data_IF_351276110939
#
_entry.id   IF_351276110939
#
_cell.length_a   1.000
_cell.length_b   1.000
_cell.length_c   1.000
_cell.angle_alpha   90.00
_cell.angle_beta   90.00
_cell.angle_gamma   90.00
#
_symmetry.space_group_name_H-M   'P 1'
#
loop_
_entity.id
_entity.type
_entity.pdbx_description
1 polymer ?
#
# COMPACT_ATOMS: atom_id res chain seq x y z
N UNK A 1 14.44 -9.31 -9.26
CA UNK A 1 13.75 -8.62 -8.35
C UNK A 1 13.32 -7.23 -8.59
N UNK A 2 12.01 -6.99 -9.22
CA UNK A 2 11.58 -5.54 -9.47
C UNK A 2 11.40 -4.72 -8.57
N UNK A 3 11.54 -3.19 -8.99
CA UNK A 3 11.36 -2.54 -7.81
C UNK A 3 10.14 -1.67 -8.52
N UNK A 4 9.18 -1.43 -7.59
CA UNK A 4 7.65 -0.71 -8.17
C UNK A 4 7.21 0.12 -7.31
N UNK A 5 6.30 0.89 -7.84
CA UNK A 5 5.82 2.50 -6.57
C UNK A 5 4.28 1.75 -6.57
N UNK A 6 4.11 2.49 -4.99
CA UNK A 6 3.07 2.16 -4.23
C UNK A 6 2.13 3.42 -4.19
N UNK A 7 1.48 3.67 -4.35
CA UNK A 7 0.45 5.17 -4.06
C UNK A 7 -0.86 4.71 -3.54
N UNK A 8 -0.83 5.72 -2.40
CA UNK A 8 -2.25 6.37 -1.08
C UNK A 8 -2.70 7.40 -1.38
N UNK A 9 -3.47 7.04 0.38
CA UNK A 9 -3.66 8.76 0.48
C UNK A 9 -4.23 8.36 1.73
N UNK A 10 -3.77 9.62 2.60
CA UNK A 10 -3.96 9.51 4.01
C UNK A 10 -5.09 10.91 4.11
N UNK A 11 -6.15 10.63 4.50
CA UNK A 11 -7.20 11.43 4.90
C UNK A 11 -7.68 10.90 6.75
N UNK A 12 -6.77 12.76 7.43
CA UNK A 12 -7.16 12.48 8.88
C UNK A 12 -7.97 14.15 9.14
N UNK A 13 -9.06 13.98 9.65
CA UNK A 13 -9.58 15.20 9.78
C UNK A 13 -10.07 15.68 8.60
N UNK A 14 -9.87 16.62 8.32
CA UNK A 14 -10.65 17.68 6.88
C UNK A 14 -8.99 17.93 5.74
N UNK A 15 -7.93 17.10 6.67
CA UNK A 15 -6.72 16.99 5.78
C UNK A 15 -6.47 15.85 4.94
N UNK A 16 -6.48 15.81 4.25
CA UNK A 16 -6.31 15.09 2.64
C UNK A 16 -4.65 15.31 2.09
N UNK A 17 -3.71 14.44 2.08
CA UNK A 17 -2.82 13.85 1.38
C UNK A 17 -2.38 12.73 0.75
N UNK A 18 -1.20 12.63 -0.84
CA UNK A 18 -0.83 11.62 -0.99
C UNK A 18 0.52 11.07 -0.73
N UNK A 19 0.77 9.97 -0.68
CA UNK A 19 2.02 9.13 0.04
C UNK A 19 2.23 8.56 -1.54
N UNK A 20 3.28 7.85 -1.45
CA UNK A 20 3.84 7.06 -2.58
C UNK A 20 5.28 6.29 -1.11
N UNK A 21 5.47 5.00 -1.78
CA UNK A 21 6.58 4.43 -1.48
C UNK A 21 7.05 3.11 -2.59
N UNK A 22 8.13 2.74 -2.60
CA UNK A 22 8.54 1.53 -3.46
C UNK A 22 8.47 0.02 -2.52
N UNK A 23 8.24 -0.85 -3.24
CA UNK A 23 8.21 -1.86 -3.07
C UNK A 23 9.20 -3.00 -4.14
N UNK A 24 9.78 -3.94 -3.36
CA UNK A 24 10.61 -5.16 -4.48
C UNK A 24 10.23 -5.79 -4.08
N UNK A 25 9.61 -6.50 -5.49
CA UNK A 25 8.93 -8.13 -5.34
C UNK A 25 10.04 -8.98 -6.50
N UNK A 26 10.06 -10.21 -6.14
CA UNK A 26 10.45 -11.16 -6.78
C UNK A 26 9.42 -11.42 -7.77
N UNK A 27 10.57 -11.98 -9.06
CA UNK A 27 9.85 -12.11 -10.26
C UNK A 27 8.16 -12.84 -9.95
N UNK A 28 8.65 -14.04 -9.26
CA UNK A 28 7.63 -15.23 -9.01
C UNK A 28 6.21 -14.46 -8.30
N UNK A 29 6.63 -13.31 -7.32
CA UNK A 29 5.36 -12.56 -6.62
C UNK A 29 4.46 -11.76 -7.90
N UNK A 30 5.78 -11.29 -8.93
CA UNK A 30 5.06 -10.10 -9.77
C UNK A 30 4.18 -11.05 -10.26
N UNK A 31 4.01 -12.62 -11.06
CA UNK A 31 3.67 -13.13 -11.53
C UNK A 31 2.05 -14.34 -10.98
N UNK A 32 2.80 -13.85 -9.59
CA UNK A 32 1.45 -14.82 -8.98
C UNK A 32 0.17 -12.96 -8.66
N UNK A 33 0.88 -11.84 -8.76
CA UNK A 33 -0.31 -10.94 -8.63
C UNK A 33 -0.64 -10.46 -9.43
N UNK A 34 -0.56 -11.26 -11.23
CA UNK A 34 -0.73 -11.04 -12.37
C UNK A 34 -2.09 -12.22 -12.18
N UNK A 35 -1.67 -13.47 -12.25
CA UNK A 35 -2.57 -14.60 -11.59
C UNK A 35 -3.87 -14.16 -10.98
N UNK A 36 -3.80 -13.71 -10.18
CA UNK A 36 -5.20 -13.31 -9.20
C UNK A 36 -6.07 -12.04 -9.47
N UNK A 37 -5.01 -11.62 -10.17
CA UNK A 37 -5.84 -10.28 -10.99
C UNK A 37 -6.47 -10.59 -12.01
N UNK A 38 -6.14 -11.33 -13.01
CA UNK A 38 -6.85 -12.45 -14.05
C UNK A 38 -8.38 -13.44 -13.46
N UNK A 39 -7.96 -13.78 -12.57
CA UNK A 39 -9.00 -14.82 -11.60
C UNK A 39 -10.25 -13.87 -10.95
N UNK A 40 -9.95 -12.94 -10.78
CA UNK A 40 -11.03 -11.56 -10.50
C UNK A 40 -11.34 -10.92 -11.13
N UNK A 41 -10.68 -10.65 -12.09
CA UNK A 41 -11.30 -9.84 -13.41
C UNK A 41 -10.69 -8.43 -13.37
N UNK A 42 -9.57 -8.15 -12.90
CA UNK A 42 -8.72 -7.48 -13.48
C UNK A 42 -8.92 -6.46 -12.01
N UNK A 43 -10.11 -6.88 -10.55
CA UNK A 43 -10.36 -6.15 -9.59
C UNK A 43 -8.84 -6.13 -8.67
N UNK A 44 -8.65 -4.66 -8.43
CA UNK A 44 -7.06 -4.63 -7.91
C UNK A 44 -7.18 -4.30 -6.42
N UNK A 45 -8.51 -4.54 -5.83
CA UNK A 45 -8.78 -4.07 -4.13
C UNK A 45 -8.37 -5.07 -3.87
N UNK A 46 -7.12 -4.91 -2.80
CA UNK A 46 -6.73 -5.93 -2.08
C UNK A 46 -7.22 -6.98 -0.96
N UNK A 47 -8.71 -6.51 -0.10
CA UNK A 47 -9.09 -7.38 0.36
C UNK A 47 -9.89 -7.88 -0.47
N UNK A 48 -10.28 -7.58 -1.31
CA UNK A 48 -11.80 -8.43 -2.53
C UNK A 48 -10.94 -9.43 -3.15
N UNK A 49 -9.77 -8.93 -3.51
CA UNK A 49 -8.84 -10.19 -3.91
C UNK A 49 -8.32 -10.93 -3.71
N UNK A 50 -8.29 -10.88 -1.85
CA UNK A 50 -8.32 -11.94 -0.78
C UNK A 50 -6.10 -12.29 -0.58
N UNK A 51 -5.76 -11.19 -0.90
CA UNK A 51 -4.52 -10.78 -1.10
C UNK A 51 -3.62 -11.95 0.25
N UNK A 52 -4.45 -11.13 1.25
CA UNK A 52 -3.54 -11.62 2.58
C UNK A 52 -3.40 -12.86 2.70
N UNK A 53 -4.65 -13.76 2.40
CA UNK A 53 -5.08 -15.09 2.65
C UNK A 53 -4.37 -16.12 0.91
N UNK A 54 -4.08 -15.64 0.09
CA UNK A 54 -3.48 -16.28 -0.78
C UNK A 54 -2.23 -16.20 -0.98
N UNK A 55 -1.84 -14.84 -0.96
CA UNK A 55 0.00 -14.72 -0.77
C UNK A 55 0.08 -13.61 0.30
N UNK A 56 0.58 -14.39 1.63
CA UNK A 56 0.58 -13.95 2.55
C UNK A 56 2.26 -12.99 2.94
N UNK A 57 2.98 -13.61 2.10
CA UNK A 57 4.34 -13.05 1.73
C UNK A 57 4.08 -11.77 0.87
N UNK A 58 3.72 -11.58 0.29
CA UNK A 58 3.56 -10.17 -0.86
C UNK A 58 2.43 -9.82 -0.56
N UNK A 59 1.44 -9.60 0.48
CA UNK A 59 0.51 -8.76 1.38
C UNK A 59 1.37 -8.97 2.74
N UNK A 60 2.36 -9.32 3.25
CA UNK A 60 2.86 -8.71 4.24
C UNK A 60 4.55 -7.41 3.77
N UNK A 61 4.56 -7.70 2.82
CA UNK A 61 5.75 -6.43 2.12
C UNK A 61 5.10 -5.30 1.88
N UNK A 62 3.60 -4.94 1.13
CA UNK A 62 2.66 -4.19 0.27
C UNK A 62 2.52 -3.56 2.20
N UNK A 63 2.18 -3.95 2.84
CA UNK A 63 1.75 -4.03 4.36
C UNK A 63 2.37 -2.70 4.92
N UNK A 64 3.91 -3.43 5.34
CA UNK A 64 4.72 -2.53 5.49
C UNK A 64 5.59 -1.85 5.28
N UNK A 65 5.05 -1.64 3.75
CA UNK A 65 6.11 -0.20 2.95
C UNK A 65 4.74 0.41 3.28
N UNK A 66 3.42 0.25 2.84
CA UNK A 66 2.02 1.49 3.02
C UNK A 66 2.27 2.13 4.53
N UNK A 67 2.56 0.94 5.62
CA UNK A 67 2.12 1.21 6.95
C UNK A 67 3.58 2.64 7.22
N UNK A 68 4.42 2.28 6.40
CA UNK A 68 5.49 3.03 7.10
C UNK A 68 5.22 4.70 5.74
N UNK A 69 4.61 4.72 4.98
CA UNK A 69 4.64 5.55 3.78
C UNK A 69 3.36 6.80 4.48
N UNK A 70 2.52 5.83 5.18
CA UNK A 70 1.03 6.35 6.36
C UNK A 70 1.68 7.01 7.41
N UNK A 71 2.56 6.38 8.21
CA UNK A 71 2.94 7.15 9.03
C UNK A 71 4.23 8.30 9.05
N UNK A 72 4.78 8.45 7.99
CA UNK A 72 5.58 9.17 7.75
C UNK A 72 4.84 10.46 7.21
N UNK A 73 3.68 10.54 6.45
CA UNK A 73 2.64 11.44 6.15
C UNK A 73 2.11 11.69 7.30
N UNK A 74 1.73 10.72 7.85
CA UNK A 74 0.75 11.72 9.06
C UNK A 74 1.54 12.40 10.41
N UNK A 75 2.71 11.92 10.52
CA UNK A 75 3.66 12.90 11.22
C UNK A 75 4.39 14.18 10.70
N UNK A 76 4.43 14.12 9.32
CA UNK A 76 4.47 15.54 8.87
C UNK A 76 3.20 16.53 8.91
N UNK A 77 2.09 15.53 9.10
CA UNK A 77 0.86 16.54 9.19
C UNK A 77 0.94 16.90 10.88
N UNK A 78 1.25 16.08 11.63
CA UNK A 78 1.55 15.90 13.13
C UNK A 78 2.28 17.47 13.08
N UNK A 79 3.59 17.25 12.50
CA UNK A 79 4.68 18.54 12.54
C UNK A 79 4.13 19.65 12.14
N UNK A 80 3.04 20.23 11.33
CA UNK A 80 2.34 21.01 10.07
C UNK A 80 1.56 21.40 11.11
N UNK A 81 1.16 20.70 12.77
CA UNK A 81 -0.49 21.21 13.64
C UNK A 81 0.39 21.47 14.85
N UNK A 82 1.78 21.67 14.98
CA UNK A 82 2.39 21.54 15.68
C UNK A 82 2.62 20.96 16.93
N UNK A 83 2.70 19.64 16.83
CA UNK A 83 2.43 18.38 17.44
C UNK A 83 3.18 17.40 17.29
N UNK A 84 3.74 16.67 18.05
CA UNK A 84 4.71 15.83 18.31
C UNK A 84 4.48 14.56 17.51
N UNK A 85 5.49 14.53 16.81
CA UNK A 85 5.69 12.63 16.16
C UNK A 85 5.11 11.72 17.15
N UNK A 86 4.78 10.74 16.29
CA UNK A 86 4.30 9.51 17.09
C UNK A 86 5.23 8.23 16.30
N UNK A 87 5.42 6.98 17.00
CA UNK A 87 6.10 6.14 16.46
C UNK A 87 4.94 4.97 16.02
N UNK A 88 3.36 5.37 16.34
CA UNK A 88 2.44 4.52 15.82
C UNK A 88 1.23 5.06 15.40
N UNK A 89 0.47 4.74 14.07
CA UNK A 89 -0.54 4.70 13.75
C UNK A 89 -1.79 3.82 14.64
N UNK A 90 -2.76 4.88 15.11
CA UNK A 90 -4.03 4.76 15.98
C UNK A 90 -5.20 4.04 15.04
N UNK A 91 -5.07 4.14 13.54
CA UNK A 91 -5.92 4.07 12.64
C UNK A 91 -5.55 2.79 11.54
N UNK A 92 -6.42 2.40 10.81
CA UNK A 92 -6.14 1.98 9.81
C UNK A 92 -5.55 2.11 8.87
N UNK A 93 -4.34 1.55 8.26
CA UNK A 93 -4.06 2.35 6.75
C UNK A 93 -4.19 1.74 5.79
N UNK A 94 -4.04 2.44 4.90
CA UNK A 94 -4.54 1.44 2.96
C UNK A 94 -3.17 0.82 2.92
N UNK A 95 -3.84 -0.11 2.16
CA UNK A 95 -2.92 -1.07 1.67
C UNK A 95 -3.01 -1.26 0.18
N UNK A 96 -2.32 -1.20 -1.27
CA UNK A 96 -2.50 -0.99 -2.38
C UNK A 96 -1.36 -2.18 -2.61
N UNK A 97 -1.72 -1.99 -4.34
CA UNK A 97 -1.10 -2.82 -5.49
C UNK A 97 -0.08 -1.75 -5.81
N UNK A 98 0.74 -2.05 -6.57
CA UNK A 98 1.45 -1.33 -7.24
C UNK A 98 1.30 -0.75 -8.53
N UNK A 99 1.34 0.67 -8.44
CA UNK A 99 0.75 1.33 -10.04
C UNK A 99 0.51 0.42 -10.73
N UNK A 100 1.82 -0.36 -11.59
CA UNK A 100 2.03 -0.89 -12.07
C UNK A 100 0.58 -1.82 -13.18
N UNK A 101 -0.23 -2.67 -11.22
CA UNK A 101 -1.11 -3.34 -11.58
C UNK A 101 -2.72 -2.73 -11.89
N UNK A 102 -2.71 -1.26 -11.58
CA UNK A 102 -3.73 -0.68 -11.76
C UNK A 102 -4.40 -0.27 -12.96
N UNK A 103 -3.24 -0.85 -14.04
CA UNK A 103 -3.44 -0.51 -15.28
C UNK A 103 -3.35 -1.63 -16.53
N UNK A 104 -3.51 -2.46 -16.24
CA UNK A 104 -3.24 -3.52 -16.40
C UNK A 104 -4.37 -4.21 -17.45
N UNK A 105 -5.59 -4.03 -16.69
CA UNK A 105 -7.13 -4.21 -16.95
C UNK A 105 -7.73 -3.34 -17.60
#
# INVERSE_FOLDING_TARGET
MEKLTVYGELCVDEYGTEWNTEVELEDEQVRNIIKILMLNGGDTDVERMCLKDTFPDIYDVLDKACYKATLDAYNEYLMSCGKPEVDKLDFKHEVNLPYKFQDMF
#
